data_IF_564406151800
#
_entry.id   IF_564406151800
#
_cell.length_a   1.000
_cell.length_b   1.000
_cell.length_c   1.000
_cell.angle_alpha   90.00
_cell.angle_beta   90.00
_cell.angle_gamma   90.00
#
_symmetry.space_group_name_H-M   'P 1'
#
loop_
_entity.id
_entity.type
_entity.pdbx_description
1 polymer ?
2 non-polymer ?
3 non-polymer ?
4 non-polymer ?
5 water ?
#
# COMPACT_ATOMS: atom_id res chain seq x y z
N UNK A 5 -11.44 3.75 16.14
CA UNK A 5 -10.42 3.13 15.24
C UNK A 5 -9.01 3.56 15.64
N UNK A 6 -8.09 2.60 15.71
CA UNK A 6 -6.71 2.88 16.07
C UNK A 6 -5.77 2.13 15.09
N UNK A 7 -4.57 2.67 14.91
CA UNK A 7 -3.56 2.06 14.01
C UNK A 7 -3.23 0.60 14.37
N UNK A 8 -3.26 0.29 15.65
CA UNK A 8 -3.00 -1.07 16.11
C UNK A 8 -3.99 -2.10 15.60
N UNK A 9 -5.23 -1.67 15.31
CA UNK A 9 -6.24 -2.61 14.86
C UNK A 9 -5.95 -3.11 13.43
N UNK A 10 -5.01 -2.44 12.76
CA UNK A 10 -4.62 -2.86 11.40
C UNK A 10 -3.51 -3.95 11.41
N UNK A 11 -2.99 -4.23 12.60
CA UNK A 11 -1.86 -5.10 12.70
C UNK A 11 -2.18 -6.53 12.31
N UNK A 12 -1.16 -7.19 11.75
CA UNK A 12 -1.18 -8.61 11.49
C UNK A 12 -0.97 -8.96 10.07
N UNK A 13 -1.09 -10.25 9.74
CA UNK A 13 -0.95 -10.72 8.41
C UNK A 13 -2.34 -10.77 7.72
N UNK A 14 -2.38 -10.27 6.51
CA UNK A 14 -3.62 -10.19 5.73
C UNK A 14 -3.38 -10.73 4.35
N UNK A 15 -4.33 -11.44 3.78
CA UNK A 15 -4.16 -12.04 2.49
C UNK A 15 -5.18 -11.45 1.48
N UNK A 16 -4.62 -11.16 0.32
CA UNK A 16 -5.39 -10.50 -0.77
C UNK A 16 -6.56 -11.41 -1.21
N UNK A 17 -7.75 -10.91 -1.17
CA UNK A 17 -8.91 -11.66 -1.70
C UNK A 17 -9.62 -11.01 -2.83
N UNK A 18 -9.40 -9.72 -3.10
CA UNK A 18 -10.08 -9.12 -4.24
C UNK A 18 -9.31 -7.91 -4.66
N UNK A 19 -9.33 -7.63 -5.96
CA UNK A 19 -8.66 -6.42 -6.50
C UNK A 19 -9.48 -5.83 -7.63
N UNK A 20 -9.60 -4.52 -7.66
CA UNK A 20 -10.19 -3.81 -8.77
C UNK A 20 -9.35 -2.58 -9.11
N UNK A 21 -9.10 -2.31 -10.39
CA UNK A 21 -8.39 -1.09 -10.78
C UNK A 21 -6.89 -1.12 -10.63
N UNK A 22 -6.35 -2.24 -10.18
CA UNK A 22 -4.91 -2.27 -9.98
C UNK A 22 -4.10 -2.09 -11.26
N UNK A 23 -4.47 -2.75 -12.35
CA UNK A 23 -3.72 -2.58 -13.56
C UNK A 23 -3.78 -1.11 -14.07
N UNK A 24 -4.93 -0.47 -13.92
CA UNK A 24 -5.03 0.91 -14.39
C UNK A 24 -4.22 1.86 -13.50
N UNK A 25 -4.22 1.60 -12.18
CA UNK A 25 -3.36 2.37 -11.27
C UNK A 25 -1.90 2.18 -11.64
N UNK A 26 -1.48 0.95 -11.93
CA UNK A 26 -0.08 0.75 -12.39
C UNK A 26 0.26 1.45 -13.71
N UNK A 27 -0.71 1.49 -14.61
CA UNK A 27 -0.54 2.23 -15.87
C UNK A 27 -0.38 3.71 -15.63
N UNK A 28 -1.12 4.27 -14.68
CA UNK A 28 -1.03 5.70 -14.37
C UNK A 28 0.34 6.00 -13.79
N UNK A 29 0.87 5.09 -12.95
CA UNK A 29 2.23 5.20 -12.38
C UNK A 29 3.31 5.06 -13.52
N UNK A 30 2.94 4.52 -14.66
CA UNK A 30 3.88 4.34 -15.78
C UNK A 30 4.70 3.06 -15.62
N UNK A 31 4.16 2.08 -14.91
CA UNK A 31 4.87 0.80 -14.62
C UNK A 31 4.92 0.03 -15.90
N UNK A 32 6.08 -0.56 -16.22
CA UNK A 32 6.27 -1.28 -17.45
C UNK A 32 5.68 -2.66 -17.40
N UNK A 33 5.58 -3.30 -18.56
CA UNK A 33 4.81 -4.52 -18.66
C UNK A 33 5.29 -5.66 -17.73
N UNK A 34 6.62 -5.76 -17.55
CA UNK A 34 7.15 -6.85 -16.66
C UNK A 34 6.54 -6.80 -15.25
N UNK A 35 6.66 -5.61 -14.64
CA UNK A 35 6.09 -5.36 -13.35
C UNK A 35 4.54 -5.42 -13.30
N UNK A 36 3.84 -4.92 -14.33
CA UNK A 36 2.40 -5.04 -14.35
C UNK A 36 1.89 -6.47 -14.37
N UNK A 37 2.54 -7.32 -15.17
CA UNK A 37 2.19 -8.76 -15.16
C UNK A 37 2.45 -9.41 -13.81
N UNK A 38 3.58 -9.09 -13.19
CA UNK A 38 3.83 -9.66 -11.88
C UNK A 38 2.73 -9.18 -10.91
N UNK A 39 2.39 -7.88 -10.95
CA UNK A 39 1.27 -7.36 -10.15
C UNK A 39 -0.06 -8.00 -10.48
N UNK A 40 -0.30 -8.31 -11.74
CA UNK A 40 -1.55 -8.96 -12.17
C UNK A 40 -1.74 -10.32 -11.47
N UNK A 41 -0.66 -10.92 -11.02
CA UNK A 41 -0.75 -12.32 -10.63
C UNK A 41 -0.12 -12.70 -9.29
N UNK A 42 0.65 -11.81 -8.67
CA UNK A 42 1.00 -12.00 -7.25
C UNK A 42 -0.33 -11.98 -6.43
N UNK A 43 -0.46 -12.84 -5.42
CA UNK A 43 -1.59 -12.77 -4.50
C UNK A 43 -0.88 -12.56 -3.14
N UNK A 44 -0.47 -11.34 -2.87
CA UNK A 44 0.37 -11.14 -1.67
C UNK A 44 -0.36 -11.20 -0.37
N UNK A 45 0.46 -11.33 0.65
CA UNK A 45 0.05 -11.06 1.96
C UNK A 45 0.64 -9.70 2.32
N UNK A 46 -0.11 -8.98 3.13
CA UNK A 46 0.36 -7.72 3.68
C UNK A 46 0.46 -7.91 5.16
N UNK A 47 1.64 -7.56 5.71
CA UNK A 47 1.93 -7.72 7.11
C UNK A 47 2.21 -6.33 7.73
N UNK A 48 1.32 -5.92 8.61
CA UNK A 48 1.38 -4.56 9.18
C UNK A 48 1.75 -4.69 10.65
N UNK A 49 2.78 -4.00 11.09
CA UNK A 49 3.16 -3.98 12.50
C UNK A 49 3.37 -2.55 12.92
N UNK A 50 2.98 -2.23 14.15
CA UNK A 50 3.12 -0.86 14.64
C UNK A 50 3.38 -0.85 16.13
N UNK A 51 4.45 -0.15 16.52
CA UNK A 51 4.96 -0.03 17.91
C UNK A 51 5.00 1.48 18.18
N UNK A 52 3.94 1.99 18.82
CA UNK A 52 3.81 3.42 19.06
C UNK A 52 3.71 4.19 17.74
N UNK A 53 4.78 4.93 17.43
CA UNK A 53 4.84 5.70 16.21
C UNK A 53 5.61 4.94 15.15
N UNK A 54 6.19 3.79 15.48
CA UNK A 54 6.93 3.02 14.46
C UNK A 54 5.99 2.10 13.71
N UNK A 55 6.04 2.16 12.40
CA UNK A 55 5.26 1.36 11.51
C UNK A 55 6.17 0.56 10.54
N UNK A 56 5.85 -0.71 10.29
CA UNK A 56 6.46 -1.47 9.20
C UNK A 56 5.30 -2.06 8.42
N UNK A 57 5.40 -1.99 7.11
CA UNK A 57 4.52 -2.72 6.21
C UNK A 57 5.34 -3.57 5.24
N UNK A 58 5.07 -4.87 5.26
CA UNK A 58 5.76 -5.83 4.40
C UNK A 58 4.67 -6.43 3.50
N UNK A 59 4.92 -6.40 2.21
CA UNK A 59 3.96 -7.00 1.32
C UNK A 59 4.71 -8.17 0.68
N UNK A 60 4.20 -9.38 0.84
CA UNK A 60 4.96 -10.57 0.58
C UNK A 60 4.24 -11.54 -0.32
N UNK A 61 4.96 -11.94 -1.33
CA UNK A 61 4.46 -13.02 -2.24
C UNK A 61 5.65 -13.71 -2.88
N UNK A 62 5.44 -14.90 -3.40
CA UNK A 62 6.56 -15.61 -4.04
C UNK A 62 7.08 -14.83 -5.23
N UNK A 63 6.20 -14.13 -5.93
CA UNK A 63 6.60 -13.29 -7.08
C UNK A 63 7.41 -12.10 -6.60
N UNK A 64 6.88 -11.36 -5.61
CA UNK A 64 7.50 -10.12 -5.19
C UNK A 64 7.21 -9.79 -3.74
N UNK A 65 8.27 -9.37 -3.06
CA UNK A 65 8.18 -8.90 -1.67
C UNK A 65 8.81 -7.47 -1.53
N UNK A 66 8.10 -6.58 -0.84
CA UNK A 66 8.63 -5.23 -0.53
C UNK A 66 8.41 -5.01 0.96
N UNK A 67 9.19 -4.08 1.53
CA UNK A 67 9.01 -3.78 2.94
C UNK A 67 9.50 -2.35 3.14
N UNK A 68 8.80 -1.58 3.96
CA UNK A 68 9.31 -0.32 4.44
C UNK A 68 8.98 -0.12 5.90
N UNK A 69 9.80 0.67 6.59
CA UNK A 69 9.54 1.09 7.93
C UNK A 69 9.64 2.58 8.04
N UNK A 70 8.85 3.16 8.94
CA UNK A 70 8.90 4.62 9.15
C UNK A 70 8.42 4.96 10.54
N UNK A 71 8.57 6.22 10.89
CA UNK A 71 7.94 6.83 12.06
C UNK A 71 6.73 7.62 11.58
N UNK A 72 5.55 7.38 12.15
CA UNK A 72 4.38 8.12 11.73
C UNK A 72 4.62 9.61 11.83
N UNK A 73 4.21 10.33 10.78
CA UNK A 73 4.37 11.76 10.65
C UNK A 73 5.68 12.29 10.17
N UNK A 74 6.67 11.44 9.93
CA UNK A 74 8.02 11.84 9.54
C UNK A 74 8.30 11.47 8.11
N UNK A 75 8.74 12.42 7.32
CA UNK A 75 9.06 12.22 5.90
C UNK A 75 10.23 11.31 5.72
N UNK A 76 10.10 10.36 4.79
CA UNK A 76 11.21 9.43 4.57
C UNK A 76 11.30 9.01 3.12
N UNK A 77 12.49 8.51 2.71
CA UNK A 77 12.66 8.00 1.37
C UNK A 77 12.18 6.57 1.24
N UNK A 78 11.10 6.39 0.48
CA UNK A 78 10.58 5.08 0.19
C UNK A 78 10.96 4.60 -1.18
N UNK A 79 11.51 3.40 -1.28
CA UNK A 79 11.69 2.74 -2.56
C UNK A 79 10.42 1.87 -2.77
N UNK A 80 9.65 2.17 -3.79
CA UNK A 80 8.38 1.48 -4.01
C UNK A 80 8.61 0.17 -4.76
N UNK A 81 7.55 -0.63 -4.86
CA UNK A 81 7.63 -1.92 -5.59
C UNK A 81 8.11 -1.79 -7.00
N UNK A 82 7.68 -0.73 -7.68
CA UNK A 82 8.03 -0.43 -8.99
C UNK A 82 9.31 0.37 -9.19
N UNK A 83 9.98 0.67 -8.05
CA UNK A 83 11.32 1.22 -8.02
C UNK A 83 11.40 2.74 -8.00
N UNK A 84 10.25 3.40 -7.81
CA UNK A 84 10.31 4.87 -7.55
C UNK A 84 10.99 5.15 -6.21
N UNK A 85 11.68 6.29 -6.14
CA UNK A 85 12.15 6.79 -4.84
C UNK A 85 11.36 8.01 -4.46
N UNK A 86 10.43 7.83 -3.56
CA UNK A 86 9.44 8.84 -3.19
C UNK A 86 9.79 9.42 -1.85
N UNK A 87 9.31 10.63 -1.63
CA UNK A 87 9.29 11.19 -0.29
C UNK A 87 7.89 10.83 0.20
N UNK A 88 7.84 10.03 1.24
CA UNK A 88 6.60 9.50 1.77
C UNK A 88 6.39 10.01 3.20
N UNK A 89 5.12 10.14 3.59
CA UNK A 89 4.75 10.28 5.00
C UNK A 89 3.56 9.43 5.27
N UNK A 90 3.62 8.70 6.40
CA UNK A 90 2.49 7.92 6.83
C UNK A 90 1.89 8.50 8.10
N UNK A 91 0.58 8.56 8.15
CA UNK A 91 -0.14 9.06 9.33
C UNK A 91 -1.37 8.23 9.55
N UNK A 92 -1.79 8.09 10.81
CA UNK A 92 -3.09 7.48 11.09
C UNK A 92 -4.08 8.64 11.40
N UNK A 93 -5.05 8.83 10.52
CA UNK A 93 -5.84 10.05 10.46
C UNK A 93 -7.26 9.65 10.06
N UNK A 94 -8.23 10.12 10.86
CA UNK A 94 -9.66 9.84 10.60
C UNK A 94 -9.93 8.35 10.43
N UNK A 95 -9.34 7.53 11.31
CA UNK A 95 -9.47 6.06 11.31
C UNK A 95 -8.86 5.28 10.13
N UNK A 96 -7.92 5.87 9.39
CA UNK A 96 -7.24 5.16 8.31
C UNK A 96 -5.76 5.48 8.36
N UNK A 97 -4.94 4.50 7.95
CA UNK A 97 -3.53 4.71 7.71
C UNK A 97 -3.40 5.34 6.35
N UNK A 98 -2.83 6.52 6.25
CA UNK A 98 -2.72 7.27 4.97
C UNK A 98 -1.25 7.38 4.70
N UNK A 99 -0.85 6.89 3.54
CA UNK A 99 0.52 6.91 3.04
C UNK A 99 0.55 7.82 1.84
N UNK A 100 1.21 8.95 1.99
CA UNK A 100 1.29 9.97 0.96
C UNK A 100 2.67 9.99 0.31
N UNK A 101 2.73 9.82 -1.02
CA UNK A 101 3.98 9.76 -1.76
C UNK A 101 4.13 10.93 -2.71
N UNK A 102 5.28 11.58 -2.72
CA UNK A 102 5.56 12.66 -3.65
C UNK A 102 6.89 12.37 -4.34
N UNK A 103 6.96 12.50 -5.66
CA UNK A 103 8.19 12.28 -6.37
C UNK A 103 8.08 13.04 -7.68
N UNK A 104 9.17 13.67 -8.06
CA UNK A 104 9.30 14.31 -9.42
C UNK A 104 7.99 15.14 -9.80
N UNK A 105 7.44 15.91 -8.88
CA UNK A 105 6.24 16.71 -9.13
C UNK A 105 4.91 15.98 -9.13
N UNK A 106 4.95 14.66 -8.89
CA UNK A 106 3.78 13.80 -8.91
C UNK A 106 3.44 13.39 -7.45
N UNK A 107 2.22 12.98 -7.24
CA UNK A 107 1.80 12.51 -5.95
C UNK A 107 0.82 11.32 -6.10
N UNK A 108 0.83 10.44 -5.08
CA UNK A 108 -0.10 9.35 -4.99
C UNK A 108 -0.38 9.06 -3.55
N UNK A 109 -1.58 8.63 -3.23
CA UNK A 109 -1.96 8.29 -1.87
C UNK A 109 -2.47 6.87 -1.80
N UNK A 110 -2.05 6.20 -0.74
CA UNK A 110 -2.51 4.83 -0.46
C UNK A 110 -3.12 4.86 0.91
N UNK A 111 -4.36 4.42 1.05
CA UNK A 111 -5.00 4.38 2.37
C UNK A 111 -5.25 2.94 2.74
N UNK A 112 -5.21 2.63 4.04
CA UNK A 112 -5.50 1.30 4.56
C UNK A 112 -6.42 1.48 5.77
N UNK A 113 -7.54 0.75 5.71
CA UNK A 113 -8.61 0.91 6.73
C UNK A 113 -9.27 -0.40 6.93
N UNK A 114 -9.86 -0.53 8.13
CA UNK A 114 -10.63 -1.71 8.47
C UNK A 114 -12.10 -1.38 8.08
N UNK A 115 -12.73 -2.27 7.35
CA UNK A 115 -14.15 -2.13 7.03
C UNK A 115 -14.75 -3.54 7.12
N UNK A 116 -15.62 -3.76 8.12
CA UNK A 116 -16.29 -5.07 8.30
C UNK A 116 -15.30 -6.20 8.53
N UNK A 117 -14.29 -5.93 9.35
CA UNK A 117 -13.26 -6.91 9.64
C UNK A 117 -12.25 -7.20 8.52
N UNK A 118 -12.38 -6.50 7.38
CA UNK A 118 -11.43 -6.69 6.26
C UNK A 118 -10.55 -5.44 6.16
N UNK A 119 -9.33 -5.67 5.68
CA UNK A 119 -8.39 -4.58 5.38
C UNK A 119 -8.66 -4.14 3.96
N UNK A 120 -9.02 -2.87 3.83
CA UNK A 120 -9.31 -2.26 2.51
C UNK A 120 -8.19 -1.26 2.17
N UNK A 121 -7.49 -1.63 1.12
CA UNK A 121 -6.35 -0.84 0.61
C UNK A 121 -6.79 -0.12 -0.66
N UNK A 122 -6.69 1.21 -0.65
CA UNK A 122 -7.11 2.04 -1.75
C UNK A 122 -5.94 2.85 -2.21
N UNK A 123 -5.71 2.84 -3.50
CA UNK A 123 -4.64 3.62 -4.12
C UNK A 123 -5.21 4.66 -5.05
N UNK A 124 -4.58 5.83 -5.15
CA UNK A 124 -5.05 6.86 -6.09
C UNK A 124 -3.87 7.63 -6.62
N UNK A 125 -3.89 7.87 -7.92
CA UNK A 125 -3.04 8.88 -8.57
C UNK A 125 -3.82 9.53 -9.66
N UNK A 126 -3.94 10.86 -9.57
CA UNK A 126 -4.63 11.61 -10.65
C UNK A 126 -6.00 11.03 -10.98
N UNK A 127 -6.75 10.75 -9.92
CA UNK A 127 -8.09 10.19 -10.00
C UNK A 127 -8.23 8.78 -10.52
N UNK A 128 -7.07 8.12 -10.79
CA UNK A 128 -7.06 6.69 -11.16
C UNK A 128 -6.89 5.88 -9.91
N UNK A 129 -7.84 4.99 -9.65
CA UNK A 129 -7.98 4.36 -8.34
C UNK A 129 -7.86 2.85 -8.41
N UNK A 130 -7.43 2.27 -7.32
CA UNK A 130 -7.47 0.81 -7.18
C UNK A 130 -8.08 0.55 -5.80
N UNK A 131 -8.74 -0.59 -5.64
CA UNK A 131 -9.23 -1.00 -4.33
C UNK A 131 -8.88 -2.49 -4.21
N UNK A 132 -8.20 -2.82 -3.13
CA UNK A 132 -7.72 -4.20 -2.81
C UNK A 132 -8.17 -4.57 -1.42
N UNK A 133 -8.79 -5.75 -1.35
CA UNK A 133 -9.39 -6.22 -0.11
C UNK A 133 -8.60 -7.44 0.37
N UNK A 134 -8.28 -7.38 1.67
CA UNK A 134 -7.51 -8.40 2.33
C UNK A 134 -8.30 -8.93 3.54
N UNK A 135 -8.19 -10.23 3.76
CA UNK A 135 -8.82 -10.87 4.94
C UNK A 135 -7.71 -11.24 5.92
N UNK A 136 -8.05 -11.16 7.21
CA UNK A 136 -7.13 -11.42 8.29
C UNK A 136 -6.84 -12.89 8.29
N UNK A 137 -5.57 -13.24 8.26
CA UNK A 137 -5.19 -14.64 8.39
C UNK A 137 -4.29 -14.88 9.58
N UNK A 138 -4.27 -16.14 9.97
CA UNK A 138 -3.22 -16.65 10.88
C UNK A 138 -1.79 -16.45 10.30
X LIG B 1 -8.03 7.64 -0.98
X LIG B 1 -8.40 8.55 -2.32
X LIG B 1 -9.48 6.62 -0.69
X LIG B 1 -6.97 6.33 -1.65
X LIG C 1 -7.06 -5.67 -11.16
X LIG C 1 -6.02 -6.74 -10.88
X LIG C 1 -6.43 -4.85 -12.26
X LIG C 1 -7.38 -5.02 -9.87
X LIG C 1 -8.34 -6.29 -11.68
X LIG D 1 -0.16 -3.41 -3.88
X LIG D 1 1.39 -3.38 -4.01
X LIG D 1 2.02 -4.75 -4.26
X LIG D 1 1.38 -5.66 -5.14
X LIG D 1 1.94 -6.94 -5.33
X LIG D 1 3.15 -7.28 -4.70
X LIG D 1 3.81 -6.36 -3.86
X LIG D 1 3.25 -5.10 -3.67
X LIG D 1 1.55 0.70 -2.82
X LIG D 1 -0.23 -0.94 -3.05
X LIG D 1 -0.60 -4.06 -2.60
X LIG D 1 1.88 -2.33 -4.99
X LIG D 1 1.74 -0.95 -4.68
X LIG D 1 1.18 -0.60 -3.43
X LIG D 1 -0.07 -3.68 -1.50
X LIG D 1 -1.53 -4.95 -2.64
X LIG D 1 -0.78 -2.01 -4.01
X LIG D 1 2.83 -0.38 -6.74
X LIG D 1 2.25 0.04 -5.55
X LIG D 1 2.48 -2.72 -6.18
X LIG D 1 2.94 -1.75 -7.07
X LIG D 1 3.74 -2.41 -8.74
#
# INVERSE_FOLDING_TARGET
GSHMATVQQLEGRWRLVDSKGFDEYMKELGVGIALRKMGAMAKPDCIITCDGKNLTIKTESTLKTTQFSCTLGEKFEETTADGRKTQTVCNFTDGALVQHQEWDGKESTITRKLKDGKLVVECVMNNVTCTRIYEKVE
DMS S O C1 C2
SO4 S O1 O2 O3 O4
WK0 C1 C2 C3 C4 C5 C6 C7 C8 C9 C10 C11 C12 C13 N14 O15 O16 C17 C18 C19 C20 C21 BR22
#
